data_IF_091282100303
#
_entry.id   IF_091282100303
#
_cell.length_a   1.000
_cell.length_b   1.000
_cell.length_c   1.000
_cell.angle_alpha   90.00
_cell.angle_beta   90.00
_cell.angle_gamma   90.00
#
_symmetry.space_group_name_H-M   'P 1'
#
loop_
_entity.id
_entity.type
_entity.pdbx_description
1 polymer ?
#
# COMPACT_ATOMS: atom_id res chain seq x y z
N UNK A 1 -14.18 23.40 4.87
CA UNK A 1 -14.35 22.43 3.77
C UNK A 1 -12.74 21.63 3.76
N UNK A 2 -12.97 20.53 3.81
CA UNK A 2 -11.79 19.43 3.91
C UNK A 2 -10.80 19.75 2.81
N UNK A 3 -9.69 20.01 2.91
CA UNK A 3 -8.65 20.26 1.98
C UNK A 3 -8.59 19.28 1.17
N UNK A 4 -9.42 18.98 0.07
CA UNK A 4 -9.47 17.74 -0.82
C UNK A 4 -7.98 17.49 -1.34
N UNK A 5 -7.65 18.04 -1.50
CA UNK A 5 -6.43 18.53 -2.48
C UNK A 5 -4.76 17.77 -1.21
N UNK A 6 -5.12 18.02 -0.24
CA UNK A 6 -4.17 17.80 1.12
C UNK A 6 -4.75 15.87 1.48
N UNK A 7 -6.27 15.61 1.50
CA UNK A 7 -6.18 14.23 1.86
C UNK A 7 -5.83 13.50 0.31
N UNK A 8 -5.68 14.03 -0.74
CA UNK A 8 -5.60 13.47 -2.33
C UNK A 8 -3.81 13.32 -2.30
N UNK A 9 -3.03 14.41 -1.76
CA UNK A 9 -1.48 14.40 -1.32
C UNK A 9 -1.18 12.52 -0.43
N UNK A 10 -1.97 13.28 0.14
CA UNK A 10 -1.32 11.81 1.87
C UNK A 10 -1.84 10.69 1.21
N UNK A 11 -2.76 10.55 0.57
CA UNK A 11 -3.26 9.47 0.02
C UNK A 11 -2.26 8.64 -1.44
N UNK A 12 -1.93 9.45 -2.51
CA UNK A 12 -0.53 9.35 -3.17
C UNK A 12 0.30 8.72 -2.47
N UNK A 13 0.81 9.66 -1.51
CA UNK A 13 2.29 9.73 -0.51
C UNK A 13 2.23 8.34 -0.01
N UNK A 14 0.88 7.99 0.50
CA UNK A 14 0.98 6.68 0.88
C UNK A 14 1.19 5.33 0.31
N UNK A 15 0.29 5.46 -1.21
CA UNK A 15 -0.10 4.81 -2.61
C UNK A 15 1.97 4.27 -2.92
N UNK A 16 2.28 5.62 -2.61
CA UNK A 16 3.57 5.43 -3.78
C UNK A 16 4.43 4.97 -2.50
N UNK A 17 5.01 4.65 -1.27
CA UNK A 17 5.48 4.41 -0.02
C UNK A 17 5.33 2.70 -0.37
N UNK A 18 3.81 2.36 -0.27
CA UNK A 18 3.53 0.91 -0.65
C UNK A 18 3.69 -0.06 -1.56
N UNK A 19 3.88 1.31 -2.58
CA UNK A 19 4.28 0.29 -4.25
C UNK A 19 5.78 0.20 -4.13
N UNK A 20 6.82 1.10 -3.82
CA UNK A 20 8.51 0.97 -3.48
C UNK A 20 8.24 -0.59 -2.24
N UNK A 21 7.62 -0.65 -1.80
CA UNK A 21 7.63 -1.45 -0.35
C UNK A 21 7.36 -3.04 -1.53
N UNK A 22 6.82 -3.20 -1.78
CA UNK A 22 6.16 -4.20 -2.58
C UNK A 22 7.27 -4.69 -3.74
N UNK A 23 7.48 -3.05 -4.39
CA UNK A 23 9.21 -2.97 -5.71
C UNK A 23 10.53 -4.03 -4.68
N UNK A 24 10.14 -3.67 -3.24
CA UNK A 24 11.69 -4.00 -2.55
C UNK A 24 11.41 -5.60 -2.52
N UNK A 25 10.42 -5.87 -2.15
CA UNK A 25 10.04 -7.62 -1.63
C UNK A 25 9.69 -8.44 -2.96
N UNK A 26 9.27 -7.74 -4.13
CA UNK A 26 9.74 -8.69 -5.22
C UNK A 26 11.12 -8.51 -5.64
N UNK A 27 12.35 -7.34 -5.68
CA UNK A 27 13.49 -7.48 -5.94
C UNK A 27 14.26 -8.57 -4.73
N UNK A 28 13.77 -8.35 -3.67
CA UNK A 28 14.36 -9.35 -2.57
C UNK A 28 14.19 -11.34 -2.86
N UNK A 29 12.83 -11.25 -3.08
CA UNK A 29 12.44 -12.67 -2.95
C UNK A 29 11.92 -13.32 -4.07
N UNK A 30 11.72 -12.72 -5.37
CA UNK A 30 11.59 -12.90 -6.77
C UNK A 30 12.62 -13.28 -7.23
N UNK A 31 13.58 -12.02 -7.25
CA UNK A 31 14.61 -11.50 -8.36
C UNK A 31 16.34 -12.20 -7.35
N UNK A 32 16.03 -12.23 -6.33
CA UNK A 32 17.20 -12.33 -5.32
C UNK A 32 18.32 -10.69 -5.57
N UNK A 33 17.79 -9.83 -6.20
CA UNK A 33 18.66 -8.69 -6.49
C UNK A 33 18.62 -8.13 -5.39
N UNK A 34 19.98 -7.91 -4.59
CA UNK A 34 20.01 -7.45 -3.44
C UNK A 34 20.73 -5.67 -3.92
N UNK A 35 21.13 -5.54 -5.02
CA UNK A 35 21.43 -3.95 -5.10
C UNK A 35 19.69 -3.06 -5.60
N UNK A 36 19.16 -3.66 -6.00
CA UNK A 36 17.89 -3.43 -6.65
C UNK A 36 16.93 -3.18 -5.43
N UNK A 37 16.97 -3.73 -4.38
CA UNK A 37 16.34 -3.82 -3.47
C UNK A 37 16.82 -2.62 -2.41
N UNK A 38 17.97 -2.67 -2.54
CA UNK A 38 18.87 -1.55 -1.79
C UNK A 38 18.73 0.42 -2.37
N UNK A 39 18.40 0.06 -3.71
CA UNK A 39 18.24 1.05 -4.31
C UNK A 39 16.87 1.24 -4.26
N UNK A 40 15.36 0.57 -3.99
CA UNK A 40 14.17 0.77 -3.90
C UNK A 40 13.93 1.32 -2.90
N UNK A 41 14.35 0.81 -1.56
CA UNK A 41 14.82 1.38 -0.32
C UNK A 41 15.47 2.92 -0.28
N UNK A 42 16.01 2.91 -0.77
CA UNK A 42 16.99 4.27 -0.85
C UNK A 42 15.86 5.41 -1.08
N UNK A 43 15.23 4.95 -2.45
CA UNK A 43 14.10 5.98 -2.97
C UNK A 43 13.11 6.13 -2.18
N UNK A 44 12.43 4.74 -1.30
CA UNK A 44 11.61 4.93 0.02
C UNK A 44 11.78 5.64 1.12
N UNK A 45 12.91 5.91 1.36
CA UNK A 45 13.49 6.86 2.42
C UNK A 45 13.22 8.15 2.03
N UNK A 46 14.02 8.63 0.81
CA UNK A 46 14.20 9.58 0.19
C UNK A 46 12.25 10.28 0.12
N UNK A 47 11.71 9.48 -0.33
CA UNK A 47 10.62 10.02 -0.10
C UNK A 47 9.78 10.30 0.86
N UNK A 48 10.03 9.48 2.45
CA UNK A 48 9.28 9.73 3.64
C UNK A 48 10.21 10.82 3.96
N UNK A 49 11.77 11.08 3.49
CA UNK A 49 12.09 12.50 4.19
C UNK A 49 11.61 13.75 3.46
N UNK A 50 11.71 13.44 2.32
CA UNK A 50 11.14 15.23 1.54
C UNK A 50 9.98 15.58 1.78
N UNK A 51 9.03 14.62 2.23
CA UNK A 51 7.76 14.51 2.43
C UNK A 51 7.32 14.97 3.78
N UNK A 52 8.11 14.93 5.12
CA UNK A 52 8.28 14.59 6.30
C UNK A 52 7.45 16.42 6.83
N UNK A 53 8.18 17.18 6.61
CA UNK A 53 7.72 18.62 6.85
C UNK A 53 6.12 18.53 6.43
N UNK A 54 5.01 18.24 5.08
CA UNK A 54 3.99 18.39 4.82
C UNK A 54 3.22 17.26 5.70
N UNK A 55 4.16 15.89 6.38
CA UNK A 55 3.06 15.44 7.39
C UNK A 55 2.23 14.92 8.48
N UNK A 56 2.44 16.08 9.24
CA UNK A 56 1.62 16.69 9.87
C UNK A 56 0.37 17.36 9.50
N UNK A 57 0.57 18.18 8.30
CA UNK A 57 -0.99 18.90 8.05
C UNK A 57 -1.55 17.25 7.30
N UNK A 58 -0.92 16.56 6.73
CA UNK A 58 -1.58 15.16 5.84
C UNK A 58 -2.39 14.94 6.88
N UNK A 59 -2.03 13.98 8.09
CA UNK A 59 -2.25 13.67 8.58
C UNK A 59 -3.27 14.18 9.42
N UNK A 60 -3.60 15.84 9.77
CA UNK A 60 -4.60 16.07 10.22
C UNK A 60 -6.26 16.56 9.64
N UNK A 61 -6.02 16.40 8.14
CA UNK A 61 -6.98 16.28 6.61
C UNK A 61 -7.07 14.58 7.13
N UNK A 62 -6.61 12.98 7.17
CA UNK A 62 -6.39 12.20 6.57
C UNK A 62 -8.44 11.80 7.35
N UNK A 63 -8.80 10.87 6.44
CA UNK A 63 -10.27 10.18 6.56
C UNK A 63 -10.55 9.34 6.18
N UNK A 64 -9.58 7.95 5.94
CA UNK A 64 -9.57 6.98 5.00
C UNK A 64 -10.93 6.03 5.41
N UNK A 65 -11.67 6.34 6.48
CA UNK A 65 -13.02 5.79 6.66
C UNK A 65 -13.83 5.86 5.98
N UNK A 66 -14.40 7.16 5.53
CA UNK A 66 -14.90 7.58 4.81
C UNK A 66 -14.45 8.09 3.12
N UNK A 67 -13.06 7.82 2.88
CA UNK A 67 -12.75 7.55 1.13
C UNK A 67 -13.94 6.88 0.48
N UNK A 68 -14.06 7.51 -0.67
CA UNK A 68 -14.80 6.61 -1.67
C UNK A 68 -13.90 5.16 -1.72
N UNK A 69 -13.97 3.48 -2.07
CA UNK A 69 -13.79 2.32 -1.99
C UNK A 69 -12.70 2.12 -0.72
N UNK A 70 -13.34 2.95 0.56
CA UNK A 70 -13.13 1.89 1.90
C UNK A 70 -13.74 0.49 1.65
N UNK A 71 -13.69 -0.34 2.35
CA UNK A 71 -13.64 -2.02 2.22
C UNK A 71 -15.06 -1.54 3.30
N UNK A 72 -16.08 -2.24 3.00
CA UNK A 72 -17.57 -2.36 3.47
C UNK A 72 -16.78 -3.65 4.38
N UNK A 73 -17.45 -3.73 5.39
CA UNK A 73 -17.25 -5.23 6.25
C UNK A 73 -18.49 -5.81 5.79
N UNK A 74 -17.49 -6.95 4.60
CA UNK A 74 -18.01 -8.30 4.07
C UNK A 74 -18.91 -9.03 5.62
N UNK A 75 -20.81 -9.24 5.13
CA UNK A 75 -21.21 -9.79 5.93
C UNK A 75 -20.88 -11.53 6.11
N UNK A 76 -20.72 -11.96 7.03
CA UNK A 76 -20.30 -13.36 7.37
C UNK A 76 -20.07 -14.71 6.49
N UNK A 77 -21.36 -14.27 5.48
CA UNK A 77 -22.20 -15.09 4.54
C UNK A 77 -21.40 -14.87 2.93
N UNK A 78 -20.85 -14.20 2.75
CA UNK A 78 -20.44 -13.60 1.19
C UNK A 78 -18.55 -14.24 0.75
N UNK A 79 -18.32 -14.77 2.13
CA UNK A 79 -16.95 -14.72 2.30
C UNK A 79 -16.68 -16.40 1.58
N UNK A 80 -17.64 -17.09 1.08
CA UNK A 80 -17.76 -18.51 1.05
C UNK A 80 -17.20 -18.61 -0.60
N UNK A 81 -17.82 -18.25 -1.69
CA UNK A 81 -17.61 -18.10 -2.84
C UNK A 81 -16.45 -17.83 -3.57
N UNK A 82 -15.67 -17.63 -2.87
CA UNK A 82 -14.39 -17.04 -4.11
C UNK A 82 -13.09 -17.39 -3.34
N UNK A 83 -13.10 -18.91 -2.73
CA UNK A 83 -12.24 -20.03 -2.29
C UNK A 83 -11.80 -20.80 -3.28
N UNK A 84 -12.54 -20.99 -4.01
CA UNK A 84 -12.44 -21.79 -5.38
C UNK A 84 -11.59 -21.97 -6.54
N UNK A 85 -11.26 -20.92 -6.59
CA UNK A 85 -10.65 -19.68 -8.04
C UNK A 85 -9.21 -20.13 -7.85
N UNK A 86 -8.62 -19.95 -6.33
CA UNK A 86 -6.92 -19.26 -6.79
C UNK A 86 -6.05 -20.72 -6.45
N UNK A 87 -5.69 -21.57 -7.90
CA UNK A 87 -4.53 -22.47 -8.03
C UNK A 87 -3.80 -21.63 -9.16
N UNK A 88 -3.40 -20.47 -8.37
CA UNK A 88 -1.94 -19.68 -8.40
C UNK A 88 -0.76 -19.53 -7.60
N UNK A 89 0.13 -20.09 -7.24
CA UNK A 89 -0.02 -20.70 -5.26
C UNK A 89 1.33 -19.96 -5.01
N UNK A 90 1.59 -19.01 -5.66
CA UNK A 90 3.16 -18.22 -4.85
C UNK A 90 3.29 -16.88 -4.58
N UNK A 91 3.52 -16.38 -6.40
CA UNK A 91 3.97 -15.10 -6.66
C UNK A 91 2.17 -14.11 -6.58
N UNK A 92 1.26 -14.68 -6.43
CA UNK A 92 -0.21 -13.75 -6.06
C UNK A 92 -0.65 -13.85 -4.80
N UNK A 93 -0.12 -14.81 -3.94
CA UNK A 93 -0.49 -14.88 -2.53
C UNK A 93 0.60 -13.78 -2.22
N UNK A 94 1.50 -13.97 -2.74
CA UNK A 94 3.08 -12.40 -2.17
C UNK A 94 2.20 -11.34 -2.17
N UNK A 95 1.64 -11.10 -3.67
CA UNK A 95 0.96 -9.75 -4.18
C UNK A 95 0.19 -9.33 -2.90
N UNK A 96 -1.23 -10.61 -2.61
CA UNK A 96 -1.96 -10.30 -1.81
C UNK A 96 -1.78 -10.48 -0.68
N UNK A 97 -1.00 -10.95 -0.23
CA UNK A 97 -0.32 -10.38 1.30
C UNK A 97 0.09 -9.07 1.50
N UNK A 98 0.85 -8.63 0.57
CA UNK A 98 1.73 -7.05 0.41
C UNK A 98 0.14 -6.34 0.84
N UNK A 99 -0.95 -7.02 0.08
CA UNK A 99 -2.10 -6.15 -0.04
C UNK A 99 -2.56 -5.70 1.08
N UNK A 100 -2.85 -7.13 1.68
CA UNK A 100 -3.77 -6.91 2.92
C UNK A 100 -3.03 -6.47 4.38
N UNK A 101 -1.70 -6.57 4.12
CA UNK A 101 -0.90 -5.32 4.81
C UNK A 101 -1.50 -4.13 5.09
N UNK A 102 -2.65 -3.59 4.39
CA UNK A 102 -3.38 -2.11 4.33
C UNK A 102 -4.59 -2.59 5.65
N UNK A 103 -4.23 -2.48 6.31
CA UNK A 103 -5.07 -2.50 7.52
C UNK A 103 -4.79 -2.10 8.95
#
# INVERSE_FOLDING_TARGET
MPHHLLRMIDANLNRSSEGLRVLEDVARFLLDNTELSQRLRAVRHDLARETKSLRIGLLSQRDAEHDVGHPYPVPPGERELNIKTTSLRGSLDLVTANAKRVE
#
